data_IF_173473505825
#
_entry.id   IF_173473505825
#
_cell.length_a   1.000
_cell.length_b   1.000
_cell.length_c   1.000
_cell.angle_alpha   90.00
_cell.angle_beta   90.00
_cell.angle_gamma   90.00
#
_symmetry.space_group_name_H-M   'P 1'
#
loop_
_entity.id
_entity.type
_entity.pdbx_description
1 polymer ?
#
# COMPACT_ATOMS: atom_id res chain seq x y z
N UNK A 1 -19.06 -2.61 3.63
CA UNK A 1 -18.17 -3.82 4.10
C UNK A 1 -18.35 -5.14 3.79
N UNK A 2 -17.34 -5.56 3.33
CA UNK A 2 -17.59 -7.15 3.15
C UNK A 2 -17.24 -7.97 4.04
N UNK A 3 -18.44 -9.14 3.63
CA UNK A 3 -18.68 -10.27 4.24
C UNK A 3 -17.47 -11.01 5.03
N UNK A 4 -17.85 -11.80 6.48
CA UNK A 4 -16.66 -12.17 6.75
C UNK A 4 -15.86 -13.40 5.77
N UNK A 5 -16.83 -14.07 5.34
CA UNK A 5 -16.26 -15.14 4.45
C UNK A 5 -15.34 -14.26 2.97
N UNK A 6 -15.78 -13.37 2.53
CA UNK A 6 -14.63 -12.48 1.51
C UNK A 6 -13.53 -12.22 2.57
N UNK A 7 -13.97 -11.42 3.87
CA UNK A 7 -12.53 -10.99 4.55
C UNK A 7 -11.22 -12.30 4.21
N UNK A 8 -12.06 -13.28 4.93
CA UNK A 8 -11.08 -14.53 5.14
C UNK A 8 -10.41 -14.70 3.32
N UNK A 9 -11.34 -14.83 2.47
CA UNK A 9 -10.76 -15.64 1.44
C UNK A 9 -9.61 -14.14 0.68
N UNK A 10 -10.23 -12.84 0.77
CA UNK A 10 -9.31 -11.72 0.82
C UNK A 10 -8.04 -11.57 1.38
N UNK A 11 -8.07 -12.02 2.59
CA UNK A 11 -6.59 -12.36 3.54
C UNK A 11 -5.95 -13.30 2.62
N UNK A 12 -6.34 -14.62 2.53
CA UNK A 12 -5.95 -15.85 2.28
C UNK A 12 -5.38 -15.15 1.05
N UNK A 13 -5.79 -14.86 -0.25
CA UNK A 13 -5.04 -14.54 -1.17
C UNK A 13 -3.84 -13.75 -1.20
N UNK A 14 -3.84 -12.01 -0.12
CA UNK A 14 -2.78 -11.54 0.09
C UNK A 14 -1.83 -12.21 0.80
N UNK A 15 -2.30 -12.77 1.54
CA UNK A 15 -1.04 -13.52 2.06
C UNK A 15 -0.36 -14.54 1.31
N UNK A 16 -1.06 -15.01 0.64
CA UNK A 16 0.04 -15.87 -0.35
C UNK A 16 0.56 -15.15 -1.80
N UNK A 17 0.33 -14.27 -1.61
CA UNK A 17 1.01 -13.13 -2.79
C UNK A 17 2.08 -12.33 -1.77
N UNK A 18 1.63 -12.08 -0.76
CA UNK A 18 3.16 -11.63 0.39
C UNK A 18 4.17 -12.48 0.36
N UNK A 19 3.59 -13.78 0.85
CA UNK A 19 5.19 -14.75 0.80
C UNK A 19 5.60 -15.49 -0.63
N UNK A 20 4.95 -14.71 -1.63
CA UNK A 20 5.62 -15.38 -3.18
C UNK A 20 6.73 -13.66 -3.47
N UNK A 21 6.46 -12.67 -3.04
CA UNK A 21 6.98 -11.14 -3.22
C UNK A 21 8.40 -11.27 -1.96
N UNK A 22 7.79 -12.17 -1.36
CA UNK A 22 9.05 -12.19 -0.50
C UNK A 22 9.24 -11.56 1.37
N UNK A 23 7.67 -11.53 1.23
CA UNK A 23 7.20 -11.42 3.02
C UNK A 23 7.22 -9.90 3.05
N UNK A 24 7.29 -8.75 2.01
CA UNK A 24 7.52 -7.34 2.15
C UNK A 24 7.41 -6.56 2.99
N UNK A 25 5.47 -7.36 4.22
CA UNK A 25 5.01 -6.70 4.84
C UNK A 25 5.69 -6.38 6.28
N UNK A 26 6.50 -7.32 6.33
CA UNK A 26 7.37 -7.65 7.54
C UNK A 26 8.54 -6.96 7.69
N UNK A 27 8.72 -6.51 6.29
CA UNK A 27 10.29 -5.17 6.46
C UNK A 27 9.77 -3.66 6.40
N UNK A 28 8.17 -3.54 6.85
CA UNK A 28 7.75 -2.28 6.77
C UNK A 28 8.36 -1.76 8.34
N UNK A 29 8.55 -0.44 8.15
CA UNK A 29 8.67 0.34 9.64
C UNK A 29 7.58 0.09 10.19
N UNK A 30 7.14 0.80 11.50
CA UNK A 30 6.04 1.17 12.17
C UNK A 30 4.88 1.55 11.22
N UNK A 31 3.61 1.40 11.45
CA UNK A 31 2.46 1.24 10.66
C UNK A 31 1.63 1.99 11.70
N UNK A 32 1.12 3.13 11.39
CA UNK A 32 0.04 3.76 11.97
C UNK A 32 -0.95 3.51 10.79
N UNK A 33 -2.22 2.56 11.34
CA UNK A 33 -3.55 2.66 10.53
C UNK A 33 -4.69 3.55 10.53
N UNK A 34 -4.68 4.58 9.92
CA UNK A 34 -6.27 5.21 9.94
C UNK A 34 -7.21 5.00 9.40
N UNK A 35 -8.64 4.84 10.18
CA UNK A 35 -9.30 4.45 9.55
C UNK A 35 -11.09 5.19 9.76
N UNK A 36 -12.08 5.61 8.79
CA UNK A 36 -13.19 6.30 9.11
C UNK A 36 -14.01 7.02 8.15
N UNK A 37 -14.86 7.40 8.20
CA UNK A 37 -15.60 8.04 6.93
C UNK A 37 -15.45 9.54 6.90
N UNK A 38 -15.11 10.25 7.70
CA UNK A 38 -14.35 12.18 7.89
C UNK A 38 -13.15 11.72 8.02
N UNK A 39 -12.12 12.95 7.61
CA UNK A 39 -11.27 12.95 8.34
C UNK A 39 -9.97 12.49 8.20
N UNK A 40 -10.47 11.44 7.79
CA UNK A 40 -8.77 10.70 7.32
C UNK A 40 -8.22 11.08 6.76
N UNK A 41 -8.45 11.63 5.64
CA UNK A 41 -7.59 11.79 4.83
C UNK A 41 -6.53 13.52 5.59
N UNK A 42 -7.18 14.39 6.35
CA UNK A 42 -6.54 15.22 7.02
C UNK A 42 -5.53 15.10 7.89
N UNK A 43 -5.88 14.04 9.26
CA UNK A 43 -5.49 12.78 10.07
C UNK A 43 -4.12 12.75 9.28
N UNK A 44 -4.27 11.66 8.08
CA UNK A 44 -3.16 11.27 7.79
C UNK A 44 -2.32 12.43 7.34
N UNK A 45 -2.22 13.41 6.80
CA UNK A 45 -1.65 14.39 6.22
C UNK A 45 -1.05 14.60 7.58
N UNK A 46 -1.90 15.05 8.89
CA UNK A 46 -1.27 15.65 9.95
C UNK A 46 0.01 15.00 10.39
N UNK A 47 -0.46 13.56 10.16
CA UNK A 47 0.39 12.69 11.33
C UNK A 47 1.94 12.87 10.37
N UNK A 48 1.38 12.60 8.83
CA UNK A 48 2.72 12.94 8.35
C UNK A 48 3.61 14.25 8.23
N UNK A 49 2.79 15.11 8.17
CA UNK A 49 3.69 16.55 8.36
C UNK A 49 4.50 16.34 10.04
N UNK A 50 4.06 16.03 10.94
CA UNK A 50 4.62 15.86 12.03
C UNK A 50 5.44 15.15 12.15
N UNK A 51 6.01 13.50 11.59
CA UNK A 51 6.56 13.06 11.53
C UNK A 51 7.94 13.64 10.75
N UNK A 52 7.74 13.90 9.61
CA UNK A 52 8.66 14.40 9.74
C UNK A 52 9.49 15.80 9.37
N UNK A 53 8.51 16.47 10.59
CA UNK A 53 8.62 17.55 11.08
C UNK A 53 10.21 16.89 12.35
N UNK A 54 9.44 15.73 12.78
CA UNK A 54 10.59 15.20 13.57
C UNK A 54 11.74 14.46 13.12
N UNK A 55 12.05 14.78 11.98
CA UNK A 55 13.31 13.84 11.08
C UNK A 55 12.79 12.39 10.68
N UNK A 56 12.10 12.28 10.29
CA UNK A 56 11.72 10.78 9.92
C UNK A 56 11.23 10.81 8.66
N UNK A 57 11.07 9.65 8.41
CA UNK A 57 11.08 9.40 6.56
C UNK A 57 9.91 9.06 6.75
N UNK A 58 8.42 9.37 5.96
CA UNK A 58 7.14 8.85 6.18
C UNK A 58 6.96 8.40 4.76
N UNK A 59 6.19 6.93 4.57
CA UNK A 59 5.15 6.34 3.93
C UNK A 59 4.11 6.70 3.61
N UNK A 60 3.01 6.82 2.86
CA UNK A 60 1.88 6.87 2.95
C UNK A 60 1.34 6.28 1.38
N UNK A 61 -0.09 5.12 2.26
CA UNK A 61 -0.88 4.55 1.10
C UNK A 61 -1.97 4.75 1.71
N UNK A 62 -2.71 5.48 0.55
CA UNK A 62 -4.42 5.99 0.78
C UNK A 62 -5.24 5.75 -0.32
N UNK A 63 -6.37 5.46 -0.14
CA UNK A 63 -7.33 5.20 -1.52
C UNK A 63 -9.01 5.98 -0.48
N UNK A 64 -9.51 6.00 -1.88
CA UNK A 64 -9.44 5.57 -3.00
C UNK A 64 -8.40 7.36 -3.73
N UNK A 65 -8.35 7.14 -5.14
CA UNK A 65 -7.71 8.32 -5.78
C UNK A 65 -8.29 8.99 -6.18
N UNK A 66 -7.98 10.23 -6.55
CA UNK A 66 -9.17 11.13 -7.13
C UNK A 66 -8.74 11.33 -8.21
N UNK A 67 -7.84 11.71 -9.12
CA UNK A 67 -7.63 11.71 -10.66
C UNK A 67 -6.72 10.75 -10.86
N UNK A 68 -5.08 10.52 -10.34
CA UNK A 68 -3.76 9.86 -11.00
C UNK A 68 -4.44 8.49 -9.65
N UNK A 69 -4.09 7.37 -10.20
CA UNK A 69 -3.33 6.23 -9.18
C UNK A 69 -2.47 6.51 -7.89
N UNK A 70 -1.02 7.09 -9.21
CA UNK A 70 0.06 7.39 -7.99
C UNK A 70 0.10 8.08 -6.89
N UNK A 71 -1.25 8.47 -6.76
CA UNK A 71 -2.10 9.48 -5.60
C UNK A 71 -2.32 8.58 -4.41
N UNK A 72 -2.07 7.15 -4.73
CA UNK A 72 -2.63 6.66 -3.39
C UNK A 72 -0.83 6.00 -2.91
N UNK A 73 0.55 6.44 -3.42
CA UNK A 73 1.58 6.02 -2.67
C UNK A 73 1.91 7.30 -2.88
N UNK A 74 2.59 7.10 -1.19
CA UNK A 74 3.70 8.26 -1.23
C UNK A 74 4.96 7.88 -0.51
N UNK A 75 6.02 7.72 -1.24
CA UNK A 75 7.45 7.02 -0.99
C UNK A 75 8.33 8.13 -0.46
N UNK A 76 8.59 8.10 1.05
CA UNK A 76 9.87 9.02 1.47
C UNK A 76 9.51 10.16 1.31
N UNK A 77 7.93 10.81 1.01
CA UNK A 77 7.26 12.61 1.24
C UNK A 77 6.95 12.54 -0.34
N UNK A 78 7.33 11.68 -1.07
CA UNK A 78 6.95 12.20 -2.60
C UNK A 78 5.89 11.13 -3.43
N UNK A 79 5.08 11.65 -4.23
CA UNK A 79 4.13 10.95 -5.03
C UNK A 79 5.03 10.02 -5.82
N UNK A 80 4.45 8.67 -5.92
CA UNK A 80 5.29 7.18 -6.38
C UNK A 80 5.50 7.90 -8.09
N UNK A 81 6.12 7.52 -9.05
CA UNK A 81 6.32 8.15 -10.65
C UNK A 81 6.07 7.10 -11.01
N UNK A 82 5.63 6.80 -12.37
CA UNK A 82 5.33 5.67 -13.41
C UNK A 82 6.40 4.71 -13.53
N UNK A 83 7.65 5.39 -13.38
CA UNK A 83 8.73 4.60 -13.72
C UNK A 83 9.14 3.64 -12.44
N UNK A 84 8.95 4.03 -11.61
CA UNK A 84 9.17 3.45 -10.30
C UNK A 84 7.72 2.52 -9.90
N UNK A 85 6.64 3.13 -10.36
CA UNK A 85 5.72 1.82 -10.00
C UNK A 85 5.42 1.09 -10.99
N UNK A 86 5.59 0.97 -12.38
CA UNK A 86 5.15 0.14 -13.45
C UNK A 86 5.93 -1.29 -13.23
N UNK A 87 7.23 -1.04 -12.86
CA UNK A 87 7.90 -2.37 -12.87
C UNK A 87 7.56 -3.08 -10.95
N UNK A 88 6.78 -2.47 -10.29
CA UNK A 88 6.63 -2.69 -9.23
C UNK A 88 4.89 -3.86 -9.27
N UNK A 89 4.80 -2.98 -9.65
CA UNK A 89 3.03 -3.82 -10.66
C UNK A 89 3.38 -4.95 -11.37
N UNK A 90 4.25 -5.24 -12.19
CA UNK A 90 4.17 -6.35 -13.09
C UNK A 90 4.96 -7.14 -12.31
N UNK A 91 5.95 -6.58 -11.36
CA UNK A 91 6.26 -7.69 -10.42
C UNK A 91 5.22 -8.35 -9.62
N UNK A 92 4.00 -7.40 -9.08
CA UNK A 92 3.22 -8.56 -8.64
C UNK A 92 2.23 -9.12 -9.33
N UNK A 93 1.94 -8.64 -10.65
CA UNK A 93 1.26 -9.52 -11.52
C UNK A 93 1.81 -10.78 -11.82
N UNK A 94 3.54 -10.77 -12.19
CA UNK A 94 4.00 -12.20 -12.56
C UNK A 94 3.40 -12.89 -11.44
N UNK A 95 3.92 -12.52 -10.36
CA UNK A 95 3.75 -13.63 -9.06
C UNK A 95 2.36 -13.65 -8.61
N UNK A 96 1.52 -13.30 -9.16
CA UNK A 96 -0.09 -13.98 -9.04
C UNK A 96 -1.05 -13.91 -10.22
N UNK A 97 -0.07 -14.79 -11.05
CA UNK A 97 -0.79 -15.14 -12.55
C UNK A 97 -2.05 -16.23 -11.72
N UNK A 98 -1.82 -16.81 -11.07
CA UNK A 98 -2.57 -18.32 -10.84
C UNK A 98 -3.64 -17.84 -9.37
N UNK A 99 -3.53 -17.00 -9.16
CA UNK A 99 -4.11 -15.79 -7.29
C UNK A 99 -5.03 -15.45 -8.20
N UNK A 100 -4.95 -14.50 -9.13
CA UNK A 100 -6.05 -13.36 -9.53
C UNK A 100 -6.36 -12.50 -8.12
N UNK A 101 -5.40 -11.71 -7.75
CA UNK A 101 -5.88 -10.93 -6.73
C UNK A 101 -6.61 -9.89 -7.30
N UNK A 102 -7.48 -9.35 -6.69
CA UNK A 102 -7.83 -7.94 -7.03
C UNK A 102 -7.03 -6.59 -6.82
N UNK A 103 -7.60 -6.00 -7.45
CA UNK A 103 -6.89 -4.27 -8.12
C UNK A 103 -6.48 -4.16 -6.74
N UNK A 104 -7.40 -3.61 -5.06
CA UNK A 104 -7.01 -3.43 -4.44
C UNK A 104 -5.94 -4.38 -3.98
N UNK A 105 -6.05 -5.50 -3.74
CA UNK A 105 -4.96 -6.68 -3.51
C UNK A 105 -3.44 -6.36 -3.74
N UNK A 106 -3.59 -6.41 -5.57
CA UNK A 106 -2.19 -6.06 -6.26
C UNK A 106 -1.76 -4.63 -5.73
N UNK A 107 -2.29 -3.64 -5.82
CA UNK A 107 -1.88 -2.45 -5.18
C UNK A 107 -1.49 -2.11 -3.90
N UNK A 108 -1.91 -2.93 -3.35
CA UNK A 108 -1.29 -2.82 -1.44
C UNK A 108 -0.08 -3.65 -1.59
N UNK A 109 -0.38 -4.58 -2.82
CA UNK A 109 1.34 -5.30 -2.51
C UNK A 109 2.43 -4.00 -3.03
N UNK A 110 2.43 -3.93 -3.83
CA UNK A 110 2.61 -3.00 -5.06
C UNK A 110 3.52 -1.61 -4.23
N UNK A 111 2.55 -1.10 -3.12
CA UNK A 111 3.01 -0.22 -1.94
C UNK A 111 4.05 -0.62 -1.13
N UNK A 112 3.65 -1.78 -0.26
CA UNK A 112 4.49 -2.72 0.22
C UNK A 112 5.88 -2.87 0.14
N UNK A 113 5.66 -3.32 -1.09
CA UNK A 113 7.33 -3.12 -1.69
C UNK A 113 7.90 -1.97 -1.98
N UNK A 114 7.43 -0.91 -2.44
CA UNK A 114 7.56 0.06 -3.01
C UNK A 114 8.43 0.92 -1.13
N UNK A 115 7.79 0.66 0.12
CA UNK A 115 8.18 1.02 1.19
C UNK A 115 9.06 -0.17 1.50
N UNK A 116 8.91 -1.48 1.54
CA UNK A 116 10.04 -2.12 2.06
C UNK A 116 11.02 -1.87 1.34
N UNK A 117 11.42 -1.71 0.22
CA UNK A 117 12.50 -1.42 -0.51
C UNK A 117 13.63 0.25 -0.71
N UNK A 118 12.72 1.10 -0.21
CA UNK A 118 13.14 2.07 0.51
C UNK A 118 13.60 2.02 2.14
#
# INVERSE_FOLDING_TARGET
>A
MLSPGRDVLGLERISELMSRLGNPHRDLPPVFHVAGTNGKGSTCAFLRASLEAAGKTVHVYTSPHLIRFNERIRVAGQLIDDATLAPLLSEVLDCSTDIAPSFFEATTAAAFLAFART
#
